data_IF_190988874680
#
_entry.id   IF_190988874680
#
_cell.length_a   1.000
_cell.length_b   1.000
_cell.length_c   1.000
_cell.angle_alpha   90.00
_cell.angle_beta   90.00
_cell.angle_gamma   90.00
#
_symmetry.space_group_name_H-M   'P 1'
#
loop_
_entity.id
_entity.type
_entity.pdbx_description
1 polymer ?
#
# COMPACT_ATOMS: atom_id res chain seq x y z
N UNK A 1 0.80 -5.95 -17.17
CA UNK A 1 0.61 -4.72 -15.85
C UNK A 1 0.45 -6.10 -14.88
N UNK A 2 0.94 -5.49 -13.85
CA UNK A 2 0.72 -6.71 -12.71
C UNK A 2 -0.19 -6.15 -11.51
N UNK A 3 -0.75 -7.24 -10.92
CA UNK A 3 -1.72 -6.76 -10.35
C UNK A 3 -1.24 -7.60 -9.05
N UNK A 4 -1.49 -6.99 -7.87
CA UNK A 4 -1.65 -7.84 -6.24
C UNK A 4 -2.76 -8.02 -5.64
N UNK A 5 -2.88 -8.61 -4.93
CA UNK A 5 -4.31 -9.03 -3.67
C UNK A 5 -3.30 -8.89 -2.60
N UNK A 6 -4.36 -7.52 -1.76
CA UNK A 6 -4.19 -7.45 -0.50
C UNK A 6 -4.77 -7.78 0.40
N UNK A 7 -4.61 -8.77 1.50
CA UNK A 7 -5.87 -9.06 2.09
C UNK A 7 -5.96 -8.40 3.53
N UNK A 8 -6.67 -7.59 4.04
CA UNK A 8 -6.58 -6.81 5.59
C UNK A 8 -7.67 -7.67 6.51
N UNK A 9 -7.75 -8.47 7.00
CA UNK A 9 -8.89 -9.08 7.79
C UNK A 9 -9.90 -9.67 6.81
N UNK A 10 -11.07 -9.15 6.83
CA UNK A 10 -11.70 -9.88 6.24
C UNK A 10 -12.04 -8.31 4.92
N UNK A 11 -11.03 -7.63 5.01
CA UNK A 11 -10.66 -6.60 3.55
C UNK A 11 -10.23 -7.62 2.44
N UNK A 12 -10.67 -7.21 1.25
CA UNK A 12 -9.81 -7.76 -0.04
C UNK A 12 -9.62 -6.67 -0.56
N UNK A 13 -8.65 -6.35 -1.33
CA UNK A 13 -8.68 -5.46 -2.09
C UNK A 13 -7.33 -6.03 -3.42
N UNK A 14 -7.60 -5.59 -4.81
CA UNK A 14 -6.79 -5.78 -5.64
C UNK A 14 -6.13 -4.42 -6.40
N UNK A 15 -4.86 -4.24 -6.48
CA UNK A 15 -4.10 -2.77 -6.91
C UNK A 15 -3.45 -3.22 -8.13
N UNK A 16 -3.63 -2.45 -9.14
CA UNK A 16 -2.74 -2.71 -10.14
C UNK A 16 -1.50 -1.76 -10.15
N UNK A 17 -0.08 -2.37 -10.14
CA UNK A 17 0.75 -1.98 -9.67
C UNK A 17 1.81 -1.39 -11.26
N UNK A 18 2.17 -0.02 -11.05
CA UNK A 18 2.74 0.77 -12.26
C UNK A 18 4.23 0.27 -11.94
N UNK A 19 5.25 0.57 -12.84
CA UNK A 19 6.58 -0.11 -13.79
C UNK A 19 7.57 0.65 -13.04
N UNK A 20 7.60 1.03 -11.62
CA UNK A 20 8.47 1.87 -10.99
C UNK A 20 9.74 0.58 -10.30
N UNK A 21 10.27 1.29 -10.11
CA UNK A 21 11.36 0.05 -9.22
C UNK A 21 10.72 -0.55 -8.16
N UNK A 22 10.40 0.60 -7.39
CA UNK A 22 9.57 0.14 -5.81
C UNK A 22 8.62 -0.11 -6.35
N UNK A 23 8.09 -0.55 -7.19
CA UNK A 23 6.88 -1.82 -7.43
C UNK A 23 7.37 -3.10 -7.83
N UNK A 24 8.63 -2.79 -8.38
CA UNK A 24 9.09 -4.51 -9.06
C UNK A 24 9.99 -4.98 -7.56
N UNK A 25 10.55 -4.19 -6.54
CA UNK A 25 11.03 -4.60 -4.98
C UNK A 25 10.27 -5.33 -4.61
N UNK A 26 8.77 -4.57 -4.82
CA UNK A 26 7.47 -5.29 -4.17
C UNK A 26 7.25 -6.46 -4.47
N UNK A 27 6.98 -6.43 -5.71
CA UNK A 27 6.71 -8.01 -6.04
C UNK A 27 7.64 -9.55 -5.90
N UNK A 28 8.84 -8.74 -5.74
CA UNK A 28 10.12 -9.98 -5.56
C UNK A 28 9.74 -10.15 -4.28
N UNK A 29 9.55 -8.93 -3.59
CA UNK A 29 9.01 -9.56 -1.92
C UNK A 29 7.75 -10.57 -1.62
N UNK A 30 7.20 -10.94 -2.66
CA UNK A 30 5.80 -11.41 -2.20
C UNK A 30 6.03 -12.36 -2.28
N UNK A 31 5.08 -13.70 -1.70
CA UNK A 31 3.89 -12.92 -0.71
C UNK A 31 4.58 -12.37 0.44
N UNK A 32 3.83 -11.45 0.88
CA UNK A 32 4.02 -10.96 2.26
C UNK A 32 3.24 -10.46 3.08
N UNK A 33 3.47 -10.85 4.66
CA UNK A 33 2.78 -10.66 6.07
C UNK A 33 2.99 -9.94 6.87
N UNK A 34 2.18 -9.13 7.38
CA UNK A 34 2.26 -8.28 8.38
C UNK A 34 0.58 -7.89 9.06
N UNK A 35 0.87 -6.89 10.11
CA UNK A 35 -0.07 -6.08 10.48
C UNK A 35 -0.51 -4.50 10.06
N UNK A 36 -1.74 -4.50 9.58
CA UNK A 36 -2.74 -3.06 9.51
C UNK A 36 -2.25 -1.87 10.70
N UNK A 37 -2.35 -0.89 10.33
CA UNK A 37 -2.01 0.48 11.23
C UNK A 37 -3.30 1.39 10.28
N UNK A 38 -3.84 1.97 11.16
CA UNK A 38 -4.76 3.05 10.87
C UNK A 38 -3.94 4.34 11.54
N UNK A 39 -4.16 5.49 10.13
CA UNK A 39 -3.85 6.74 10.91
C UNK A 39 -5.08 7.39 10.03
N UNK A 40 -6.01 7.65 10.29
CA UNK A 40 -6.93 8.78 9.62
C UNK A 40 -7.80 7.95 8.39
N UNK A 41 -7.41 8.53 7.37
CA UNK A 41 -8.10 7.26 6.15
C UNK A 41 -7.02 7.18 5.35
N UNK A 42 -6.25 6.45 5.97
CA UNK A 42 -4.67 5.31 5.65
C UNK A 42 -4.76 3.91 6.45
N UNK A 43 -4.66 3.31 5.63
CA UNK A 43 -3.46 1.83 6.17
C UNK A 43 -2.32 2.15 5.66
N UNK A 44 -1.81 1.30 6.50
CA UNK A 44 -0.18 0.81 6.36
C UNK A 44 -0.40 0.08 7.32
N UNK A 45 1.28 -0.76 6.77
CA UNK A 45 1.88 -1.55 7.17
C UNK A 45 3.26 -2.01 6.36
N UNK A 46 4.15 -2.52 7.36
CA UNK A 46 5.48 -2.59 7.37
C UNK A 46 5.69 -3.67 6.42
N UNK A 47 6.66 -3.72 5.46
CA UNK A 47 6.79 -4.50 4.67
C UNK A 47 8.40 -5.05 4.26
N UNK A 48 8.86 -5.84 4.21
CA UNK A 48 10.73 -6.32 4.09
C UNK A 48 11.30 -6.03 2.53
N UNK A 49 10.57 -4.83 2.53
CA UNK A 49 11.31 -3.94 1.12
C UNK A 49 12.09 -2.47 1.65
N UNK A 50 13.11 -2.40 1.55
CA UNK A 50 13.87 -1.37 2.08
C UNK A 50 14.31 -0.18 0.47
N UNK A 51 14.09 0.65 0.59
CA UNK A 51 14.06 1.59 -0.86
C UNK A 51 14.48 2.77 -0.85
N UNK A 52 15.07 3.58 -1.01
CA UNK A 52 14.95 4.99 -0.88
C UNK A 52 13.85 5.73 -1.72
N UNK A 53 13.43 7.26 -1.83
CA UNK A 53 13.13 7.77 -2.76
C UNK A 53 13.32 7.52 -3.78
N UNK A 54 11.94 7.52 -5.00
CA UNK A 54 11.96 7.29 -6.37
C UNK A 54 10.49 7.99 -6.58
N UNK A 55 11.02 9.26 -7.14
CA UNK A 55 9.98 10.30 -7.81
C UNK A 55 8.60 10.78 -6.38
N UNK A 56 9.70 11.16 -5.48
CA UNK A 56 8.38 10.66 -4.30
C UNK A 56 7.39 12.38 -4.24
N UNK A 57 6.11 11.72 -3.86
CA UNK A 57 4.97 12.68 -4.09
C UNK A 57 4.16 12.82 -2.66
N UNK A 58 3.86 14.04 -2.20
CA UNK A 58 3.14 14.40 -1.14
C UNK A 58 1.35 14.69 -1.70
N UNK A 59 1.25 13.98 -2.53
CA UNK A 59 -0.25 14.56 -3.14
C UNK A 59 -0.49 13.47 -4.02
N UNK A 60 -1.29 12.43 -3.65
CA UNK A 60 -1.75 11.59 -4.48
C UNK A 60 -3.60 11.32 -3.71
N UNK A 61 -4.01 10.98 -5.02
CA UNK A 61 -5.73 10.85 -4.96
C UNK A 61 -5.89 9.57 -4.03
N UNK A 62 -7.26 9.72 -3.11
CA UNK A 62 -7.88 8.10 -2.85
C UNK A 62 -7.31 6.93 -3.66
N UNK A 63 -7.27 6.03 -3.52
CA UNK A 63 -6.97 5.23 -3.64
C UNK A 63 -5.83 4.69 -3.94
N UNK A 64 -4.97 5.32 -4.11
CA UNK A 64 -3.26 5.12 -4.35
C UNK A 64 -2.85 4.37 -3.39
N UNK A 65 -1.81 3.55 -3.74
CA UNK A 65 -1.02 2.54 -3.03
C UNK A 65 0.37 2.96 -2.89
N UNK A 66 1.14 3.43 -2.20
CA UNK A 66 2.45 3.90 -1.92
C UNK A 66 3.48 3.30 -1.36
N UNK A 67 4.71 3.38 -1.37
CA UNK A 67 5.54 2.95 -0.24
C UNK A 67 6.03 4.76 0.61
N UNK A 68 6.31 4.64 1.59
CA UNK A 68 6.74 5.36 2.58
C UNK A 68 8.08 4.79 3.30
N UNK A 69 9.51 5.27 2.75
CA UNK A 69 10.79 5.10 2.87
C UNK A 69 11.04 4.88 3.95
N UNK A 70 10.94 6.13 5.32
CA UNK A 70 11.06 5.95 6.15
C UNK A 70 11.01 5.32 7.37
N UNK A 71 9.64 4.18 6.58
CA UNK A 71 8.88 3.59 7.78
C UNK A 71 8.78 2.11 6.81
N UNK A 72 9.53 2.49 6.19
CA UNK A 72 9.67 0.84 5.27
C UNK A 72 7.50 0.31 4.86
N UNK A 73 6.80 1.13 5.34
CA UNK A 73 5.53 0.97 5.43
C UNK A 73 4.65 1.12 3.66
N UNK A 74 4.04 -0.19 3.37
CA UNK A 74 3.25 0.07 2.02
C UNK A 74 2.17 1.06 2.18
N UNK A 75 1.46 1.99 2.01
CA UNK A 75 0.54 2.82 2.45
C UNK A 75 -1.10 2.74 1.13
N UNK A 76 -2.09 2.69 1.92
CA UNK A 76 -3.27 2.30 0.96
C UNK A 76 -4.00 3.37 1.66
N UNK A 77 -4.20 4.52 1.08
CA UNK A 77 -4.72 5.76 1.14
C UNK A 77 -6.77 5.98 0.08
N UNK A 78 -7.29 6.22 1.14
CA UNK A 78 -8.52 5.90 1.08
C UNK A 78 -8.90 7.34 1.11
N UNK A 79 -8.71 8.65 1.10
CA UNK A 79 -9.40 9.99 1.43
C UNK A 79 -7.95 10.74 2.36
N UNK A 80 -6.91 10.28 3.29
CA UNK A 80 -6.08 11.25 3.75
C UNK A 80 -4.76 10.90 2.37
N UNK A 81 -4.60 12.70 2.75
CA UNK A 81 -3.15 12.45 2.18
C UNK A 81 -1.69 12.36 2.69
N UNK A 82 -0.61 11.81 2.08
CA UNK A 82 0.17 11.40 2.92
C UNK A 82 1.08 12.79 3.52
N UNK A 83 1.53 11.95 4.77
CA UNK A 83 1.99 12.74 6.10
C UNK A 83 3.72 13.64 5.29
N UNK A 84 3.87 12.81 4.59
CA UNK A 84 5.34 12.86 3.95
C UNK A 84 5.64 12.19 2.40
N UNK A 85 6.36 12.57 1.65
CA UNK A 85 6.31 12.13 0.67
C UNK A 85 6.87 10.59 0.65
N UNK A 86 5.95 9.90 -0.80
CA UNK A 86 5.95 8.69 -0.49
C UNK A 86 6.23 8.41 -1.92
N UNK A 87 6.47 7.29 -2.14
CA UNK A 87 6.94 6.20 -3.87
C UNK A 87 5.30 5.92 -4.29
N UNK A 88 4.84 6.16 -5.22
CA UNK A 88 4.03 5.66 -5.45
C UNK A 88 3.88 4.51 -6.93
N UNK A 89 3.37 3.14 -6.34
CA UNK A 89 3.66 1.53 -6.72
C UNK A 89 2.44 1.65 -7.55
N UNK A 90 1.00 1.78 -6.92
CA UNK A 90 0.11 1.66 -8.17
C UNK A 90 -0.88 2.23 -7.39
N UNK A 91 -2.35 1.25 -7.82
CA UNK A 91 -3.87 2.44 -7.33
C UNK A 91 -4.46 1.15 -7.68
N UNK A 92 -5.90 1.28 -6.16
CA UNK A 92 -6.80 0.18 -5.51
C UNK A 92 -7.71 0.32 -7.22
N UNK A 93 -8.04 -1.15 -7.14
CA UNK A 93 -9.29 -1.09 -8.27
C UNK A 93 -10.36 -0.99 -7.38
N UNK A 94 -11.37 -0.44 -7.95
CA UNK A 94 -12.47 -0.76 -6.92
C UNK A 94 -13.06 0.34 -5.99
N UNK A 95 -13.30 0.48 -5.17
CA UNK A 95 -13.70 1.83 -4.31
C UNK A 95 -12.92 1.71 -2.80
N UNK A 96 -11.98 2.74 -2.89
CA UNK A 96 -11.01 2.62 -1.52
C UNK A 96 -11.70 2.55 -0.31
N UNK A 97 -12.91 3.08 -0.44
CA UNK A 97 -13.68 3.16 1.02
C UNK A 97 -13.67 2.05 1.55
N UNK A 98 -13.88 0.76 1.36
CA UNK A 98 -13.17 -0.54 1.89
C UNK A 98 -12.69 -0.73 2.57
N UNK A 99 -11.64 0.11 2.66
CA UNK A 99 -10.52 0.01 3.84
C UNK A 99 -10.79 1.08 4.75
N UNK A 100 -12.20 1.46 5.03
CA UNK A 100 -12.66 1.99 6.17
C UNK A 100 -12.76 1.21 7.29
N UNK A 101 -12.97 -0.42 6.97
CA UNK A 101 -13.66 -1.26 7.89
C UNK A 101 -11.97 -2.05 8.29
N UNK A 102 -11.17 -1.64 8.19
CA UNK A 102 -9.64 -2.26 8.65
C UNK A 102 -9.35 -1.73 9.62
N UNK A 103 -9.00 -2.14 10.84
CA UNK A 103 -9.04 -2.29 12.00
C UNK A 103 -6.94 -2.12 12.45
N UNK A 104 -6.87 -1.36 13.67
CA UNK A 104 -5.41 -1.96 13.89
C UNK A 104 -5.35 -3.28 14.02
N UNK A 105 -3.70 -3.50 13.64
CA UNK A 105 -3.97 -4.79 14.33
C UNK A 105 -4.18 -5.74 13.08
N UNK A 106 -5.42 -5.87 12.60
CA UNK A 106 -5.35 -6.64 11.16
C UNK A 106 -4.62 -7.63 10.70
N UNK A 107 -4.59 -8.89 10.52
CA UNK A 107 -3.27 -9.56 9.87
C UNK A 107 -3.55 -8.91 8.53
N UNK A 108 -2.43 -8.81 7.84
CA UNK A 108 -2.30 -8.76 6.51
C UNK A 108 -1.80 -9.19 5.49
N UNK A 109 -2.08 -10.19 4.20
CA UNK A 109 -1.61 -11.05 3.53
C UNK A 109 -1.56 -9.49 1.82
N UNK A 110 -0.05 -9.95 1.78
CA UNK A 110 0.27 -9.42 0.17
C UNK A 110 0.15 -10.30 -0.52
N UNK A 111 -0.01 -10.71 -1.94
CA UNK A 111 -0.05 -11.70 -2.44
C UNK A 111 -0.38 -11.57 -4.32
N UNK A 112 0.65 -11.94 -5.15
CA UNK A 112 0.39 -11.97 -7.09
C UNK A 112 -0.69 -12.34 -7.20
N UNK A 113 -1.72 -11.59 -7.82
CA UNK A 113 -2.98 -11.85 -8.01
C UNK A 113 -3.43 -12.28 -9.68
#
# INVERSE_FOLDING_TARGET
>A
MNRVRITLGEVVVTAAQNESSTAGRLLEALPIESRAQRWGEEVYFEIPVEVGEEEPRADVPSGTVAYWPPGKALCLFFGEKPYSPVNVVGEIEGDPEVLSEVYDGEAVRVEGA
#
